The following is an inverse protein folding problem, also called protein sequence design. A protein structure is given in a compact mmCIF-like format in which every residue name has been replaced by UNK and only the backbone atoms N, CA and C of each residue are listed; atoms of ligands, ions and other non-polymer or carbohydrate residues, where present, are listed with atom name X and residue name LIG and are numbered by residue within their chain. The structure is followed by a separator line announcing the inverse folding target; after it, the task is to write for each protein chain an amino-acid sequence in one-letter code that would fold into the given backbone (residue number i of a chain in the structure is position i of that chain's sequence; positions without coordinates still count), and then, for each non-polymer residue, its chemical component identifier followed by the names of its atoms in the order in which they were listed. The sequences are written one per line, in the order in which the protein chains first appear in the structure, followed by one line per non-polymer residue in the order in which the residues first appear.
data_IF_205669217975
#
_entry.id   IF_205669217975
#
_cell.length_a   1.000
_cell.length_b   1.000
_cell.length_c   1.000
_cell.angle_alpha   90.00
_cell.angle_beta   90.00
_cell.angle_gamma   90.00
#
_symmetry.space_group_name_H-M   'P 1'
#
loop_
_entity.id
_entity.type
_entity.pdbx_description
1 polymer ?
#
# COMPACT_ATOMS: atom_id res chain seq x y z
N UNK A 1 14.54 7.20 -21.76
CA UNK A 1 15.75 7.19 -20.47
C UNK A 1 16.66 5.90 -21.01
N UNK A 2 17.84 6.10 -20.68
CA UNK A 2 18.50 4.23 -20.72
C UNK A 2 17.65 3.96 -19.41
N UNK A 3 17.73 2.73 -19.63
CA UNK A 3 17.58 1.61 -18.86
C UNK A 3 17.99 2.02 -17.20
N UNK A 4 19.04 1.81 -17.22
CA UNK A 4 19.85 2.22 -15.81
C UNK A 4 19.09 3.29 -14.93
N UNK A 5 19.01 4.67 -16.14
CA UNK A 5 18.34 5.76 -15.56
C UNK A 5 17.04 5.45 -14.92
N UNK A 6 16.29 4.79 -15.39
CA UNK A 6 14.39 4.58 -15.05
C UNK A 6 14.85 3.66 -13.86
N UNK A 7 15.43 2.65 -13.75
CA UNK A 7 15.41 1.80 -12.60
C UNK A 7 16.02 3.38 -11.09
N UNK A 8 16.88 3.87 -11.31
CA UNK A 8 17.44 4.80 -10.31
C UNK A 8 16.35 5.50 -10.01
N UNK A 9 15.74 6.40 -10.92
CA UNK A 9 14.60 6.73 -10.56
C UNK A 9 13.45 6.14 -9.92
N UNK A 10 13.51 4.91 -10.28
CA UNK A 10 12.34 4.05 -9.63
C UNK A 10 12.64 3.91 -7.88
N UNK A 11 13.54 3.42 -8.00
CA UNK A 11 14.35 3.25 -6.69
C UNK A 11 14.37 4.40 -5.87
N UNK A 12 14.73 5.82 -6.49
CA UNK A 12 14.35 7.17 -5.33
C UNK A 12 12.37 7.29 -5.24
N UNK A 13 11.76 6.78 -6.43
CA UNK A 13 10.32 7.25 -6.27
C UNK A 13 9.90 5.99 -4.96
N UNK A 14 10.39 4.90 -4.55
CA UNK A 14 10.07 4.14 -3.62
C UNK A 14 10.61 4.52 -2.29
N UNK A 15 11.79 5.01 -2.08
CA UNK A 15 12.76 5.51 -1.29
C UNK A 15 11.68 6.96 -0.89
N UNK A 16 11.24 7.59 -1.27
CA UNK A 16 10.62 8.86 -1.03
C UNK A 16 9.09 7.95 -0.69
N UNK A 17 8.38 7.36 -1.11
CA UNK A 17 7.13 6.76 -0.57
C UNK A 17 7.12 6.56 0.78
N UNK A 18 8.45 5.26 0.97
CA UNK A 18 8.69 5.03 2.41
C UNK A 18 8.94 5.87 3.50
N UNK A 19 9.51 7.37 3.12
CA UNK A 19 9.66 8.32 3.80
C UNK A 19 8.04 9.27 4.08
N UNK A 20 7.57 9.60 2.52
CA UNK A 20 6.01 10.01 3.09
C UNK A 20 4.94 9.00 3.83
N UNK A 21 4.88 7.71 3.88
CA UNK A 21 4.43 7.38 4.79
C UNK A 21 4.90 6.98 6.18
N UNK A 22 6.53 6.83 6.34
CA UNK A 22 7.06 6.82 7.73
C UNK A 22 7.12 7.57 8.29
N UNK A 23 7.68 8.82 7.31
CA UNK A 23 8.24 10.11 8.27
C UNK A 23 7.17 11.26 8.63
N UNK A 24 6.36 11.86 7.28
CA UNK A 24 5.38 12.15 7.25
C UNK A 24 4.34 11.74 7.51
N UNK A 25 3.84 10.68 7.93
CA UNK A 25 2.40 10.29 8.29
C UNK A 25 1.28 10.43 7.06
N UNK A 26 1.75 10.44 6.09
CA UNK A 26 1.06 10.52 4.84
C UNK A 26 -0.03 9.43 4.63
N UNK A 27 -1.26 9.39 4.31
CA UNK A 27 -1.76 8.24 4.09
C UNK A 27 -1.72 7.20 2.73
N UNK A 28 -0.95 6.02 3.40
CA UNK A 28 -0.49 5.67 2.13
C UNK A 28 -0.92 5.66 0.70
N UNK A 29 -2.35 5.67 0.84
CA UNK A 29 -2.89 5.96 -0.83
C UNK A 29 -3.05 7.46 -1.36
N UNK A 30 -2.37 8.46 -0.62
CA UNK A 30 -2.37 9.67 -1.01
C UNK A 30 -0.88 9.23 -1.39
N UNK A 31 -0.21 9.14 -0.60
CA UNK A 31 1.19 9.08 -1.56
C UNK A 31 1.94 8.08 -2.20
N UNK A 32 1.25 6.41 -2.67
CA UNK A 32 1.20 6.26 -3.37
C UNK A 32 0.68 7.10 -4.60
N UNK A 33 -0.77 7.41 -4.76
CA UNK A 33 -0.89 8.07 -5.91
C UNK A 33 -0.03 9.61 -6.14
N UNK A 34 -0.02 10.44 -5.47
CA UNK A 34 1.02 11.53 -5.67
C UNK A 34 2.45 10.76 -5.93
N UNK A 35 3.25 10.59 -5.64
CA UNK A 35 3.75 9.40 -6.16
C UNK A 35 4.08 8.68 -7.80
N UNK A 36 3.15 8.64 -7.87
CA UNK A 36 3.27 7.43 -9.33
C UNK A 36 2.51 8.36 -10.35
N UNK A 37 2.26 9.88 -9.75
CA UNK A 37 2.29 11.06 -10.57
C UNK A 37 3.32 11.54 -11.48
N UNK A 38 4.04 12.08 -10.04
CA UNK A 38 5.39 12.21 -10.16
C UNK A 38 6.22 11.61 -11.11
N UNK A 39 6.10 10.18 -11.07
CA UNK A 39 6.87 9.55 -11.54
C UNK A 39 6.72 9.23 -12.95
N UNK A 40 5.16 9.49 -13.20
CA UNK A 40 4.63 9.37 -14.36
C UNK A 40 4.95 10.22 -15.55
N UNK A 41 4.95 11.34 -14.80
CA UNK A 41 5.24 12.99 -15.38
C UNK A 41 6.83 13.15 -15.82
N UNK A 42 8.08 12.52 -14.59
CA UNK A 42 9.58 12.30 -15.02
C UNK A 42 9.80 11.16 -16.24
N UNK A 43 8.39 9.84 -16.29
CA UNK A 43 8.97 9.22 -17.53
C UNK A 43 8.72 9.17 -18.91
N UNK A 44 7.43 10.61 -18.63
CA UNK A 44 7.03 11.51 -19.88
C UNK A 44 6.14 10.18 -20.10
N UNK A 45 5.22 9.93 -19.74
CA UNK A 45 3.44 9.52 -20.31
C UNK A 45 2.81 10.03 -20.32
N UNK A 46 2.21 10.66 -21.83
CA UNK A 46 1.05 11.28 -22.15
C UNK A 46 0.11 11.58 -21.03
N UNK A 47 -0.25 12.97 -21.00
CA UNK A 47 -0.67 13.43 -19.54
C UNK A 47 -2.08 12.71 -19.62
N UNK A 48 -2.93 12.70 -20.74
CA UNK A 48 -4.35 11.73 -20.92
C UNK A 48 -4.23 10.46 -20.67
N UNK A 49 -3.15 9.78 -20.51
CA UNK A 49 -3.26 8.34 -20.32
C UNK A 49 -2.29 7.90 -18.97
N UNK A 50 -1.74 9.20 -18.34
CA UNK A 50 -1.56 8.46 -16.50
C UNK A 50 -3.04 8.65 -16.02
N UNK A 51 -3.86 9.18 -15.84
CA UNK A 51 -5.27 8.90 -14.92
C UNK A 51 -5.35 7.27 -15.02
N UNK A 52 -5.61 6.60 -16.84
CA UNK A 52 -6.03 4.96 -17.11
C UNK A 52 -4.74 3.91 -16.32
N UNK A 53 -3.44 4.51 -16.54
CA UNK A 53 -2.10 4.04 -16.30
C UNK A 53 -2.29 3.74 -15.05
N UNK A 54 -2.28 4.90 -13.64
CA UNK A 54 -2.64 4.70 -12.41
C UNK A 54 -3.53 3.85 -12.17
N UNK A 55 -4.42 3.86 -12.74
CA UNK A 55 -5.70 3.68 -12.03
C UNK A 55 -5.56 1.80 -12.56
N UNK A 56 -5.54 1.33 -13.47
CA UNK A 56 -5.65 0.32 -13.98
C UNK A 56 -3.95 -0.36 -13.19
N UNK A 57 -3.04 -0.15 -12.87
CA UNK A 57 -2.46 -0.52 -11.57
C UNK A 57 -2.43 -0.56 -10.48
N UNK A 58 -3.52 0.15 -9.71
CA UNK A 58 -4.02 0.55 -8.74
C UNK A 58 -5.59 -0.78 -8.32
N UNK A 59 -6.19 -0.24 -9.50
CA UNK A 59 -6.80 -1.36 -9.22
C UNK A 59 -6.73 -2.88 -9.56
N UNK A 60 -5.81 -3.06 -9.83
CA UNK A 60 -5.24 -4.67 -10.19
C UNK A 60 -5.03 -5.23 -8.79
N UNK A 61 -4.12 -4.28 -8.11
CA UNK A 61 -3.50 -4.43 -7.02
C UNK A 61 -4.77 -4.49 -6.02
N UNK A 62 -5.81 -3.71 -6.33
CA UNK A 62 -6.98 -3.53 -5.13
C UNK A 62 -7.70 -4.72 -5.44
N UNK A 63 -7.65 -5.46 -6.83
CA UNK A 63 -8.85 -6.52 -6.71
C UNK A 63 -7.98 -7.89 -6.07
N UNK A 64 -6.94 -7.99 -6.30
CA UNK A 64 -6.35 -9.30 -6.16
C UNK A 64 -6.60 -8.58 -4.54
N UNK A 65 -5.98 -8.00 -3.69
CA UNK A 65 -5.94 -7.93 -2.18
C UNK A 65 -7.10 -7.28 -1.18
N UNK A 66 -8.01 -6.34 -2.46
CA UNK A 66 -8.65 -5.67 -1.24
C UNK A 66 -9.94 -6.38 -0.70
N UNK A 67 -10.24 -7.54 -1.70
CA UNK A 67 -11.23 -8.61 -0.65
C UNK A 67 -10.72 -8.85 0.48
N UNK A 68 -9.64 -9.70 0.32
CA UNK A 68 -8.62 -10.19 1.56
C UNK A 68 -8.41 -8.85 2.79
N UNK A 69 -7.80 -7.52 2.56
CA UNK A 69 -7.84 -6.46 3.54
C UNK A 69 -9.23 -6.34 4.26
N UNK A 70 -10.72 -6.30 3.44
CA UNK A 70 -11.99 -5.96 3.76
C UNK A 70 -12.43 -6.97 4.75
N UNK A 71 -12.22 -8.06 4.12
CA UNK A 71 -12.48 -9.44 5.03
C UNK A 71 -11.79 -9.23 6.47
N UNK A 72 -10.94 -9.68 6.32
CA UNK A 72 -9.35 -8.94 7.39
C UNK A 72 -9.98 -8.49 8.27
N UNK A 73 -10.20 -6.87 8.03
CA UNK A 73 -10.73 -6.07 8.92
C UNK A 73 -12.04 -6.60 9.76
N UNK A 74 -12.81 -6.97 9.04
CA UNK A 74 -14.08 -7.26 9.54
C UNK A 74 -14.51 -8.55 10.62
N UNK A 75 -13.33 -9.57 10.34
CA UNK A 75 -13.02 -10.38 11.24
C UNK A 75 -12.24 -9.99 12.34
N UNK A 76 -10.94 -9.62 12.24
CA UNK A 76 -10.40 -8.67 12.75
C UNK A 76 -11.48 -7.75 13.94
N UNK A 77 -12.64 -7.16 13.45
CA UNK A 77 -13.09 -6.08 14.65
C UNK A 77 -14.19 -7.20 15.79
N UNK A 78 -15.09 -7.97 14.77
CA UNK A 78 -15.43 -9.12 15.43
C UNK A 78 -14.82 -10.18 15.98
N UNK A 79 -13.45 -10.54 16.23
CA UNK A 79 -12.98 -11.11 17.22
C UNK A 79 -12.57 -10.18 18.45
N UNK A 80 -12.38 -9.09 18.08
CA UNK A 80 -12.26 -7.94 18.71
C UNK A 80 -13.23 -7.18 20.09
N UNK A 81 -14.84 -7.54 19.19
CA UNK A 81 -15.84 -6.95 20.00
C UNK A 81 -16.06 -8.53 20.68
N UNK A 82 -16.05 -9.23 20.28
CA UNK A 82 -16.72 -10.54 20.81
C UNK A 82 -15.72 -11.06 22.17
N UNK A 83 -14.45 -10.58 22.03
CA UNK A 83 -13.48 -10.61 23.02
C UNK A 83 -12.44 -12.20 22.82
N UNK A 84 -12.93 -12.88 21.69
CA UNK A 84 -11.98 -14.03 20.74
C UNK A 84 -10.76 -13.53 20.75
N UNK A 85 -10.45 -12.45 20.43
CA UNK A 85 -8.88 -11.88 20.39
C UNK A 85 -8.25 -11.92 21.53
N UNK A 86 -8.67 -11.67 22.89
CA UNK A 86 -7.90 -12.29 23.95
C UNK A 86 -7.74 -12.87 24.57
N UNK A 87 -8.93 -14.08 24.10
CA UNK A 87 -9.08 -15.69 24.62
C UNK A 87 -8.02 -16.04 23.85
N UNK A 88 -7.65 -16.29 22.41
CA UNK A 88 -6.77 -16.55 21.97
C UNK A 88 -5.35 -16.47 22.55
N UNK A 89 -4.76 -14.86 23.10
CA UNK A 89 -3.76 -14.33 23.02
C UNK A 89 -3.49 -14.94 24.74
N UNK A 90 -4.72 -15.18 25.45
CA UNK A 90 -4.22 -15.81 26.70
C UNK A 90 -3.93 -17.43 26.69
N UNK A 91 -4.57 -17.90 25.51
CA UNK A 91 -4.51 -19.46 25.68
C UNK A 91 -2.53 -19.59 24.90
N UNK A 92 -1.97 -18.75 24.20
CA UNK A 92 -0.71 -18.59 23.41
C UNK A 92 0.14 -18.50 24.70
N UNK A 93 -0.38 -17.66 25.78
CA UNK A 93 0.35 -17.21 26.88
C UNK A 93 0.71 -18.61 27.85
N UNK A 94 -0.34 -19.44 27.98
CA UNK A 94 -0.33 -20.52 28.83
C UNK A 94 -0.06 -21.64 28.22
N UNK A 95 0.78 -21.34 27.12
CA UNK A 95 1.25 -22.48 26.61
C UNK A 95 2.92 -22.14 25.80
N UNK A 96 3.23 -21.30 25.96
CA UNK A 96 4.47 -20.74 25.66
C UNK A 96 5.34 -20.27 26.78
N UNK A 97 4.24 -19.26 28.16
CA UNK A 97 4.90 -19.25 29.26
C UNK A 97 4.43 -19.77 30.20
#
# INVERSE_FOLDING_TARGET
MSGVALIITFIIAIAIMIIAISKWNVNPFLALMGISLILAIVVGIPLADIPNTIGSGFSGIFSSIGIVIILGALIGTILEKTGAALKLAEMVVRLVG
#
